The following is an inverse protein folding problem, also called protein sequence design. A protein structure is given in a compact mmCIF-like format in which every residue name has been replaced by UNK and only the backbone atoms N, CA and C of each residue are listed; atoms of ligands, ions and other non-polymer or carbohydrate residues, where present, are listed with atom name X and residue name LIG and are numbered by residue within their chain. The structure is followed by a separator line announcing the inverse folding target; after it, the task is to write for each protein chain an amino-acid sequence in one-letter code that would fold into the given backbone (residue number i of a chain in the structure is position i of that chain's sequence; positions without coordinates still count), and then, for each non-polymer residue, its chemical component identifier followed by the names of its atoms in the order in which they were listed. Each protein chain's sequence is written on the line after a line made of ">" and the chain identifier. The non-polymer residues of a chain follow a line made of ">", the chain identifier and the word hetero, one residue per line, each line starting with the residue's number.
data_IF_262338248853
#
_entry.id   IF_262338248853
#
_cell.length_a   1.000
_cell.length_b   1.000
_cell.length_c   1.000
_cell.angle_alpha   90.00
_cell.angle_beta   90.00
_cell.angle_gamma   90.00
#
_symmetry.space_group_name_H-M   'P 1'
#
loop_
_entity.id
_entity.type
_entity.pdbx_description
1 polymer ?
#
# COMPACT_ATOMS: atom_id res chain seq x y z
N UNK A 1 1.63 -13.34 -8.46
CA UNK A 1 0.54 -13.64 -9.62
C UNK A 1 -0.15 -12.81 -10.10
N UNK A 2 -0.07 -12.04 -11.65
CA UNK A 2 -0.90 -10.67 -11.95
C UNK A 2 -2.23 -11.03 -11.96
N UNK A 3 -3.18 -10.46 -11.04
CA UNK A 3 -4.57 -10.77 -10.76
C UNK A 3 -5.10 -10.00 -12.09
N UNK A 4 -5.09 -8.93 -12.42
CA UNK A 4 -5.27 -8.35 -13.33
C UNK A 4 -5.36 -8.57 -14.74
N UNK A 5 -4.11 -9.69 -14.94
CA UNK A 5 -3.57 -10.20 -16.34
C UNK A 5 -4.91 -11.06 -16.54
N UNK A 6 -4.90 -12.05 -15.05
CA UNK A 6 -5.78 -13.10 -15.46
C UNK A 6 -7.41 -12.80 -16.07
N UNK A 7 -7.86 -11.54 -14.89
CA UNK A 7 -9.28 -11.18 -15.21
C UNK A 7 -8.96 -10.42 -16.30
N UNK A 8 -8.46 -10.11 -17.18
CA UNK A 8 -8.15 -9.56 -18.41
C UNK A 8 -8.27 -10.42 -19.48
N UNK A 9 -7.74 -11.90 -19.34
CA UNK A 9 -7.65 -13.41 -20.19
C UNK A 9 -8.77 -13.45 -20.09
N UNK A 10 -9.83 -13.76 -19.22
CA UNK A 10 -11.31 -14.50 -19.18
C UNK A 10 -11.87 -13.23 -19.56
N UNK A 11 -11.99 -11.86 -19.73
CA UNK A 11 -12.70 -10.55 -20.29
C UNK A 11 -12.39 -11.37 -21.88
N UNK A 12 -11.15 -11.62 -22.60
CA UNK A 12 -11.00 -11.89 -23.80
C UNK A 12 -11.54 -13.08 -23.86
N UNK A 13 -11.41 -14.39 -23.65
CA UNK A 13 -12.40 -15.45 -23.44
C UNK A 13 -13.87 -15.35 -23.86
N UNK A 14 -14.16 -14.99 -22.73
CA UNK A 14 -15.86 -14.96 -22.12
C UNK A 14 -16.38 -13.67 -23.61
N UNK A 15 -15.70 -12.82 -23.81
CA UNK A 15 -15.86 -11.91 -24.91
C UNK A 15 -15.83 -12.54 -26.26
N UNK A 16 -14.76 -13.38 -26.25
CA UNK A 16 -14.42 -13.86 -27.74
C UNK A 16 -15.74 -15.07 -27.65
N UNK A 17 -16.19 -15.79 -27.02
CA UNK A 17 -17.21 -17.06 -26.95
C UNK A 17 -18.28 -15.91 -26.88
N UNK A 18 -18.65 -15.47 -26.92
CA UNK A 18 -19.93 -14.38 -26.76
C UNK A 18 -20.16 -13.55 -27.98
N UNK A 19 -19.05 -13.48 -28.82
CA UNK A 19 -19.04 -12.86 -29.98
C UNK A 19 -19.01 -13.87 -31.06
N UNK A 20 -18.67 -15.00 -31.15
CA UNK A 20 -18.53 -16.23 -31.41
C UNK A 20 -20.02 -17.09 -32.16
N UNK A 21 -20.29 -17.17 -30.79
CA UNK A 21 -22.18 -17.15 -30.53
C UNK A 21 -22.79 -16.21 -31.43
N UNK A 22 -22.83 -14.93 -31.22
CA UNK A 22 -23.20 -13.99 -32.38
C UNK A 22 -23.58 -14.32 -33.54
N UNK A 23 -22.06 -14.23 -34.01
CA UNK A 23 -22.10 -13.93 -35.35
C UNK A 23 -21.88 -15.34 -36.09
N UNK A 24 -22.02 -16.26 -35.13
CA UNK A 24 -21.81 -18.25 -35.71
C UNK A 24 -22.60 -19.16 -35.05
N UNK A 25 -22.20 -19.57 -34.30
CA UNK A 25 -23.30 -20.84 -33.25
C UNK A 25 -24.66 -20.26 -33.54
N UNK A 26 -25.17 -19.18 -33.23
CA UNK A 26 -26.37 -18.97 -32.57
C UNK A 26 -27.23 -18.99 -33.99
N UNK A 27 -26.98 -18.80 -35.39
CA UNK A 27 -27.06 -18.55 -36.76
C UNK A 27 -27.49 -20.63 -37.53
N UNK A 28 -26.33 -21.09 -36.63
CA UNK A 28 -26.56 -22.84 -36.65
C UNK A 28 -27.61 -23.55 -35.81
N UNK A 29 -28.11 -22.74 -34.69
CA UNK A 29 -28.39 -23.81 -33.53
C UNK A 29 -30.20 -23.74 -34.52
N UNK A 30 -30.79 -24.87 -34.04
CA UNK A 30 -32.01 -25.19 -34.56
C UNK A 30 -32.84 -24.20 -34.00
N UNK A 31 -34.17 -23.91 -34.23
CA UNK A 31 -35.29 -23.11 -33.35
C UNK A 31 -35.43 -23.84 -32.13
N UNK A 32 -35.44 -23.53 -30.50
CA UNK A 32 -35.61 -24.01 -29.79
C UNK A 32 -34.38 -25.12 -28.93
N UNK A 33 -33.23 -24.79 -29.73
CA UNK A 33 -32.11 -25.70 -28.74
C UNK A 33 -31.12 -24.99 -27.77
N UNK A 34 -31.08 -25.13 -26.32
CA UNK A 34 -30.91 -24.60 -25.74
C UNK A 34 -29.21 -23.81 -25.58
N UNK A 35 -28.94 -23.14 -25.18
CA UNK A 35 -27.11 -22.59 -25.45
C UNK A 35 -26.53 -23.46 -24.45
N UNK A 36 -25.09 -24.08 -25.32
CA UNK A 36 -24.37 -24.71 -24.74
C UNK A 36 -23.75 -23.87 -23.62
N UNK A 37 -23.64 -24.98 -22.49
CA UNK A 37 -23.80 -24.12 -20.67
C UNK A 37 -22.42 -23.27 -20.76
N UNK A 38 -21.64 -23.33 -21.63
CA UNK A 38 -20.06 -22.51 -22.03
C UNK A 38 -20.29 -21.61 -22.64
N UNK A 39 -21.14 -21.40 -23.05
CA UNK A 39 -21.64 -19.98 -24.08
C UNK A 39 -22.66 -19.20 -22.91
N UNK A 40 -23.34 -19.96 -22.31
CA UNK A 40 -24.53 -19.07 -21.53
C UNK A 40 -23.57 -18.22 -19.95
N UNK A 41 -22.87 -19.69 -19.28
CA UNK A 41 -21.77 -18.91 -18.30
C UNK A 41 -21.29 -17.62 -19.23
N UNK A 42 -20.40 -17.79 -20.71
CA UNK A 42 -19.59 -16.68 -20.96
C UNK A 42 -20.50 -15.39 -21.12
N UNK A 43 -21.50 -15.43 -21.43
CA UNK A 43 -22.28 -14.36 -21.09
C UNK A 43 -22.70 -13.46 -19.68
N UNK A 44 -22.79 -14.69 -19.09
CA UNK A 44 -23.43 -14.25 -17.63
C UNK A 44 -22.30 -13.65 -16.86
N UNK A 45 -20.86 -14.11 -17.20
CA UNK A 45 -19.74 -14.07 -16.28
C UNK A 45 -19.13 -12.50 -17.01
N UNK A 46 -19.18 -12.35 -18.37
CA UNK A 46 -18.70 -11.27 -19.09
C UNK A 46 -18.93 -10.09 -18.19
N UNK A 47 -20.07 -9.39 -18.08
CA UNK A 47 -20.61 -8.42 -17.61
C UNK A 47 -20.03 -8.12 -15.87
N UNK A 48 -19.69 -9.11 -15.14
CA UNK A 48 -19.43 -9.17 -14.08
C UNK A 48 -17.30 -9.03 -13.78
N UNK A 49 -17.18 -9.44 -14.73
CA UNK A 49 -15.88 -9.76 -14.92
C UNK A 49 -15.46 -8.79 -15.34
N UNK A 50 -16.24 -7.75 -16.32
CA UNK A 50 -15.71 -6.84 -16.87
C UNK A 50 -15.88 -5.32 -16.31
N UNK A 51 -17.00 -5.47 -14.99
CA UNK A 51 -17.28 -4.29 -14.04
C UNK A 51 -16.18 -4.82 -12.91
N UNK A 52 -15.74 -6.03 -12.31
CA UNK A 52 -14.81 -5.99 -11.53
C UNK A 52 -13.02 -5.51 -11.99
N UNK A 53 -13.22 -6.08 -13.07
CA UNK A 53 -11.77 -5.73 -14.15
C UNK A 53 -11.83 -4.27 -14.00
N UNK A 54 -12.73 -3.26 -14.37
CA UNK A 54 -13.06 -2.19 -14.23
C UNK A 54 -12.46 -1.41 -12.89
N UNK A 55 -13.40 -1.63 -12.36
CA UNK A 55 -13.34 -1.41 -11.03
C UNK A 55 -11.77 -1.51 -10.28
N UNK A 56 -11.21 -2.81 -10.46
CA UNK A 56 -9.76 -2.73 -10.22
C UNK A 56 -8.92 -1.88 -10.76
N UNK A 57 -8.81 -1.98 -11.94
CA UNK A 57 -8.10 -0.92 -12.67
C UNK A 57 -7.92 -0.10 -12.79
N UNK A 58 -8.80 1.08 -12.15
CA UNK A 58 -9.20 2.02 -12.12
C UNK A 58 -9.46 2.57 -10.36
N UNK A 59 -10.48 1.68 -10.25
CA UNK A 59 -10.70 2.93 -8.85
C UNK A 59 -10.26 2.01 -7.36
N UNK A 60 -10.69 0.87 -7.37
CA UNK A 60 -10.04 0.37 -5.64
C UNK A 60 -9.10 -1.01 -6.16
N UNK A 61 -8.29 -1.29 -5.26
CA UNK A 61 -7.56 -2.34 -4.93
C UNK A 61 -7.46 -2.92 -3.67
N UNK A 62 -7.87 -4.36 -3.41
CA UNK A 62 -7.74 -4.77 -2.05
C UNK A 62 -6.29 -5.19 -1.63
N UNK A 63 -5.78 -5.20 -0.79
CA UNK A 63 -4.46 -5.66 -0.32
C UNK A 63 -4.74 -6.51 1.01
N UNK A 64 -4.14 -7.43 1.33
CA UNK A 64 -3.82 -8.06 2.44
C UNK A 64 -2.65 -7.67 3.59
N UNK A 65 -2.48 -6.79 4.58
CA UNK A 65 -1.35 -6.36 5.42
C UNK A 65 -0.53 -8.20 6.15
N UNK A 66 0.84 -8.05 5.60
CA UNK A 66 1.15 -9.15 5.99
C UNK A 66 2.52 -9.01 7.12
N UNK A 67 2.22 -8.07 7.75
CA UNK A 67 3.85 -7.45 8.24
C UNK A 67 3.12 -6.52 9.32
N UNK A 68 4.05 -6.58 10.39
CA UNK A 68 3.78 -5.17 11.43
C UNK A 68 4.32 -4.06 11.24
N UNK A 69 4.98 -3.98 10.49
CA UNK A 69 5.46 -2.41 9.99
C UNK A 69 4.72 -1.25 10.16
N UNK A 70 3.75 -0.98 10.65
CA UNK A 70 2.53 -0.47 10.07
C UNK A 70 1.84 -0.06 11.28
N UNK A 71 1.78 -1.25 12.43
CA UNK A 71 1.24 -1.08 13.77
C UNK A 71 1.54 0.42 14.45
N UNK A 72 0.67 1.16 14.59
CA UNK A 72 -0.42 0.17 15.17
C UNK A 72 -1.51 0.75 14.42
N UNK A 73 -1.38 1.82 13.78
CA UNK A 73 -2.35 1.63 12.30
C UNK A 73 -2.90 0.51 11.91
N UNK A 74 -2.12 -0.52 10.96
CA UNK A 74 -2.63 -1.46 10.31
C UNK A 74 -1.95 -2.57 11.35
N UNK A 75 -2.62 -4.10 11.30
CA UNK A 75 -2.31 -4.73 11.84
C UNK A 75 -2.09 -5.84 10.68
N UNK A 76 -0.96 -6.93 11.23
CA UNK A 76 -1.20 -8.31 10.74
C UNK A 76 -2.75 -9.10 10.09
N UNK A 77 -3.12 -8.87 9.46
CA UNK A 77 -4.70 -10.10 9.01
C UNK A 77 -5.63 -8.94 8.47
N UNK A 78 -5.31 -7.54 8.56
CA UNK A 78 -6.01 -6.43 7.89
C UNK A 78 -6.16 -6.58 6.41
N UNK A 79 -7.38 -6.70 5.84
CA UNK A 79 -7.41 -6.00 4.51
C UNK A 79 -7.88 -4.82 4.27
N UNK A 80 -6.97 -3.94 3.70
CA UNK A 80 -7.65 -2.34 3.03
C UNK A 80 -7.93 -2.65 1.90
N UNK A 81 -9.00 -1.20 1.73
CA UNK A 81 -9.00 -0.88 0.46
C UNK A 81 -7.70 0.82 -0.15
N UNK A 82 -7.55 0.21 -1.30
CA UNK A 82 -6.25 1.10 -1.68
C UNK A 82 -7.33 1.66 -3.11
N UNK A 83 -7.11 3.54 -2.96
CA UNK A 83 -7.45 3.98 -4.51
C UNK A 83 -6.15 4.37 -4.81
N UNK A 84 -6.63 4.10 -6.45
CA UNK A 84 -5.21 3.86 -7.50
C UNK A 84 -5.66 5.19 -7.97
N UNK A 85 -6.74 5.83 -8.14
CA UNK A 85 -7.28 7.53 -8.65
C UNK A 85 -6.52 8.56 -8.34
N UNK A 86 -6.67 8.83 -6.84
CA UNK A 86 -5.87 9.34 -6.02
C UNK A 86 -4.37 10.45 -6.58
N UNK A 87 -3.70 9.26 -7.26
CA UNK A 87 -2.66 9.75 -7.88
C UNK A 87 -2.43 9.66 -9.40
N UNK A 88 -3.26 9.36 -9.64
CA UNK A 88 -3.29 9.11 -11.24
C UNK A 88 -3.69 8.22 -12.05
N UNK A 89 -4.50 7.93 -13.13
CA UNK A 89 -4.89 7.13 -13.87
C UNK A 89 -3.37 6.31 -14.40
N UNK A 90 -3.84 5.16 -14.21
CA UNK A 90 -2.79 3.72 -14.87
C UNK A 90 -3.38 2.89 -15.88
N UNK A 91 -2.86 2.26 -16.73
CA UNK A 91 -2.92 1.56 -17.94
C UNK A 91 -2.94 -0.01 -16.79
N UNK A 92 -4.13 -0.55 -16.86
CA UNK A 92 -4.18 -1.87 -16.44
C UNK A 92 -3.30 -2.65 -17.40
N UNK A 93 -2.20 -3.94 -16.09
CA UNK A 93 -1.65 -4.76 -16.39
C UNK A 93 -0.01 -4.04 -16.63
N UNK A 94 -0.05 -2.47 -17.67
CA UNK A 94 0.54 -2.35 -17.43
C UNK A 94 1.70 -1.38 -16.65
N UNK A 95 0.90 -0.98 -15.83
CA UNK A 95 0.54 -0.04 -14.95
C UNK A 95 1.43 1.57 -15.24
N UNK A 96 1.37 1.56 -16.38
CA UNK A 96 2.05 3.10 -16.55
C UNK A 96 1.11 3.96 -16.49
N UNK A 97 1.66 5.28 -15.88
CA UNK A 97 1.01 6.55 -15.23
C UNK A 97 0.63 7.58 -16.63
N UNK A 98 -0.52 7.51 -16.84
CA UNK A 98 -0.90 8.17 -17.99
C UNK A 98 -1.75 9.75 -17.79
N UNK A 99 -2.35 9.53 -16.77
CA UNK A 99 -2.89 10.90 -16.62
C UNK A 99 -2.56 11.48 -15.18
N UNK A 100 -1.44 12.05 -14.64
CA UNK A 100 -1.36 12.65 -13.12
C UNK A 100 -2.40 13.86 -12.63
N UNK A 101 -3.04 13.29 -11.72
CA UNK A 101 -4.30 13.52 -10.66
C UNK A 101 -4.17 14.08 -9.42
N UNK A 102 -2.39 14.34 -8.93
CA UNK A 102 -2.40 14.27 -7.55
C UNK A 102 -1.00 13.72 -7.52
N UNK A 103 -0.17 14.24 -6.06
CA UNK A 103 0.82 13.74 -6.19
C UNK A 103 0.48 12.96 -4.28
N UNK A 104 1.33 11.97 -3.58
CA UNK A 104 1.29 11.63 -2.36
C UNK A 104 1.57 13.18 -1.52
N UNK A 105 0.79 13.02 -0.73
CA UNK A 105 1.40 14.08 0.53
C UNK A 105 2.04 13.81 1.88
N UNK A 106 2.14 14.41 2.93
CA UNK A 106 2.63 14.10 3.72
C UNK A 106 1.51 12.99 4.90
N UNK A 107 1.96 12.30 5.35
CA UNK A 107 1.23 11.24 6.29
C UNK A 107 -0.08 10.42 5.67
N UNK A 108 0.15 10.65 3.77
CA UNK A 108 -0.53 9.68 3.44
C UNK A 108 -0.26 8.24 3.38
N UNK A 109 -0.98 7.37 3.75
CA UNK A 109 -0.43 5.82 4.04
C UNK A 109 -0.91 5.00 2.42
N UNK A 110 0.75 4.63 1.89
CA UNK A 110 0.81 4.51 0.57
C UNK A 110 1.39 3.08 -0.09
N UNK A 111 0.59 2.65 -0.43
CA UNK A 111 1.37 0.98 -1.80
C UNK A 111 1.93 1.31 -2.65
N UNK A 112 2.98 0.57 -2.86
CA UNK A 112 4.31 1.04 -3.85
C UNK A 112 4.94 -0.28 -3.65
N UNK A 113 5.57 -0.30 -4.89
CA UNK A 113 6.36 -1.41 -5.45
C UNK A 113 8.17 -1.11 -4.72
N UNK A 114 8.47 -1.68 -4.30
CA UNK A 114 10.03 -2.21 -3.37
C UNK A 114 10.48 -2.04 -4.40
N UNK A 115 11.56 -0.58 -3.85
CA UNK A 115 12.44 -0.32 -4.98
C UNK A 115 13.82 -0.87 -5.26
N UNK A 116 14.00 -1.92 -4.20
CA UNK A 116 14.70 -2.81 -4.71
C UNK A 116 14.43 -4.15 -5.26
N UNK A 117 13.62 -4.31 -5.04
CA UNK A 117 12.59 -5.76 -5.98
C UNK A 117 11.12 -5.19 -5.75
N UNK A 118 10.87 -5.04 -7.02
CA UNK A 118 9.45 -4.01 -8.01
C UNK A 118 8.74 -5.59 -7.76
N UNK A 119 8.86 -6.84 -7.58
CA UNK A 119 7.56 -7.80 -7.65
C UNK A 119 7.40 -7.54 -6.42
N UNK A 120 7.50 -6.86 -5.29
CA UNK A 120 6.99 -6.96 -3.83
C UNK A 120 5.99 -5.60 -3.72
N UNK A 121 4.74 -5.72 -3.03
CA UNK A 121 4.29 -4.19 -2.53
C UNK A 121 5.10 -3.96 -1.57
N UNK A 122 4.94 -2.71 -0.51
CA UNK A 122 5.44 -2.31 0.38
C UNK A 122 4.11 -1.41 0.67
N UNK A 123 3.19 -0.95 2.08
CA UNK A 123 3.22 -0.33 2.38
C UNK A 123 4.04 0.70 3.46
N UNK A 124 4.17 2.21 3.78
CA UNK A 124 4.47 2.99 4.43
C UNK A 124 3.60 4.29 4.46
N UNK A 125 4.25 5.50 5.41
CA UNK A 125 3.49 6.26 5.59
C UNK A 125 4.36 7.24 4.72
N UNK A 126 3.95 8.01 3.67
CA UNK A 126 4.46 9.23 3.40
C UNK A 126 5.34 10.24 4.55
N UNK A 127 6.51 10.66 5.01
CA UNK A 127 6.78 11.20 5.44
C UNK A 127 7.82 12.31 4.76
N UNK A 128 8.35 12.34 3.89
CA UNK A 128 8.92 13.29 2.97
C UNK A 128 8.55 13.44 1.49
N UNK A 129 7.85 14.45 0.72
CA UNK A 129 7.71 14.62 -0.10
C UNK A 129 8.96 15.48 -1.38
N UNK A 130 9.01 15.48 -2.60
CA UNK A 130 10.15 16.11 -3.13
C UNK A 130 10.37 17.33 -2.53
N UNK A 131 11.51 17.39 -2.32
CA UNK A 131 12.17 18.90 -1.92
C UNK A 131 12.34 18.67 -0.77
N UNK A 132 11.87 17.74 0.48
CA UNK A 132 11.48 18.03 1.85
C UNK A 132 13.53 17.56 1.99
N UNK A 133 14.22 18.30 3.62
CA UNK A 133 14.63 17.92 4.81
C UNK A 133 14.20 17.16 5.60
N UNK A 134 14.81 15.72 5.12
CA UNK A 134 13.64 15.07 6.48
C UNK A 134 15.19 14.71 7.42
N UNK A 135 15.07 14.73 8.72
CA UNK A 135 16.11 14.33 10.04
C UNK A 135 15.22 13.98 10.78
N UNK A 136 15.53 12.56 10.98
CA UNK A 136 15.53 11.64 12.08
C UNK A 136 16.69 11.36 13.37
N UNK A 137 16.44 12.19 14.43
CA UNK A 137 17.95 12.56 15.11
C UNK A 137 17.27 11.81 16.67
N UNK A 138 17.73 11.19 17.43
CA UNK A 138 17.25 10.50 18.26
C UNK A 138 15.75 10.25 18.83
N UNK A 139 15.03 9.99 17.74
CA UNK A 139 13.98 9.73 17.67
C UNK A 139 13.43 10.62 17.51
N UNK A 140 13.44 11.90 17.23
CA UNK A 140 12.87 12.95 16.27
C UNK A 140 12.60 12.88 15.40
N UNK A 141 11.60 13.33 14.77
CA UNK A 141 11.17 13.80 13.31
C UNK A 141 11.05 15.34 13.51
N UNK A 142 12.03 15.62 11.96
CA UNK A 142 11.88 16.86 11.72
C UNK A 142 12.04 17.00 10.67
N UNK A 143 11.19 17.54 10.12
CA UNK A 143 10.89 18.12 8.54
C UNK A 143 11.00 19.50 8.04
N UNK A 144 12.03 19.85 7.00
CA UNK A 144 12.54 21.20 6.77
C UNK A 144 12.88 22.49 7.86
N UNK A 145 13.50 21.61 8.91
CA UNK A 145 13.32 22.57 9.90
C UNK A 145 12.52 22.69 11.30
N UNK A 146 11.47 22.51 10.88
CA UNK A 146 10.03 21.94 11.84
C UNK A 146 10.15 20.95 12.59
N UNK A 147 10.20 20.86 13.97
CA UNK A 147 10.05 19.32 14.80
C UNK A 147 8.50 18.92 14.34
N UNK A 148 8.53 18.12 14.27
CA UNK A 148 7.09 17.25 13.82
C UNK A 148 6.40 16.86 15.56
N UNK A 149 5.18 17.00 15.86
CA UNK A 149 4.74 17.20 17.20
C UNK A 149 4.90 15.80 17.14
N UNK A 150 4.96 15.45 18.97
CA UNK A 150 5.00 14.11 19.13
C UNK A 150 4.62 14.22 20.87
N UNK A 151 3.25 13.08 20.87
CA UNK A 151 2.84 13.23 22.32
C UNK A 151 2.26 11.87 22.58
N UNK A 152 3.28 11.48 23.84
CA UNK A 152 3.14 10.18 24.47
C UNK A 152 1.80 9.76 24.82
N UNK A 153 1.40 8.50 24.24
CA UNK A 153 0.03 7.87 24.12
C UNK A 153 -0.06 6.49 24.60
N UNK A 154 0.70 5.97 25.30
CA UNK A 154 0.78 5.39 26.52
C UNK A 154 1.70 3.93 26.02
N UNK A 155 1.61 2.76 26.24
CA UNK A 155 1.95 1.50 25.61
C UNK A 155 1.43 0.34 24.64
N UNK A 156 2.07 -0.11 23.57
CA UNK A 156 0.92 -0.94 22.81
C UNK A 156 1.95 -2.08 22.74
N UNK A 157 1.49 -3.39 22.88
CA UNK A 157 1.92 -4.58 22.82
C UNK A 157 1.11 -5.69 21.84
N UNK A 158 2.17 -6.14 21.04
CA UNK A 158 1.95 -7.13 20.26
C UNK A 158 2.37 -8.53 19.96
N UNK A 159 1.72 -9.32 19.60
CA UNK A 159 2.31 -10.90 19.20
C UNK A 159 3.35 -10.62 17.92
N UNK A 160 4.25 -10.35 17.87
CA UNK A 160 4.99 -11.05 16.77
C UNK A 160 5.34 -12.40 15.80
N UNK A 161 5.32 -13.13 15.23
CA UNK A 161 5.04 -14.60 14.95
C UNK A 161 4.18 -14.98 16.33
N UNK A 162 4.88 -16.60 16.70
CA UNK A 162 3.82 -17.56 17.00
C UNK A 162 4.24 -17.01 18.54
N UNK A 163 5.12 -16.64 19.16
CA UNK A 163 5.76 -16.13 20.52
C UNK A 163 6.51 -15.28 21.46
N UNK A 164 6.68 -14.45 20.16
CA UNK A 164 7.52 -12.93 20.65
C UNK A 164 6.92 -12.07 20.62
N UNK A 165 6.83 -11.63 22.24
CA UNK A 165 5.47 -10.55 22.89
C UNK A 165 6.73 -9.46 22.89
N UNK A 166 6.31 -8.49 21.89
CA UNK A 166 6.86 -6.95 22.28
C UNK A 166 6.06 -5.62 22.92
N UNK A 167 6.76 -5.26 23.19
CA UNK A 167 6.22 -3.66 24.57
C UNK A 167 6.60 -2.74 23.57
N UNK A 168 5.65 -2.03 23.14
CA UNK A 168 6.80 -0.74 23.05
C UNK A 168 6.08 0.78 23.20
N UNK A 169 6.34 1.70 23.50
CA UNK A 169 5.85 2.85 23.52
C UNK A 169 5.14 3.27 22.34
N UNK A 170 3.91 4.15 23.11
CA UNK A 170 3.08 4.57 21.64
C UNK A 170 2.76 5.92 22.05
N UNK A 171 2.85 6.52 20.83
CA UNK A 171 3.34 8.08 20.40
C UNK A 171 1.79 8.59 19.61
N UNK A 172 1.49 9.63 19.58
CA UNK A 172 0.89 10.39 18.85
C UNK A 172 1.77 11.76 17.79
N UNK A 173 1.75 11.17 16.73
CA UNK A 173 2.59 12.20 15.91
C UNK A 173 1.77 12.85 14.31
N UNK A 174 2.14 14.41 14.20
CA UNK A 174 1.69 15.21 13.52
C UNK A 174 2.35 15.28 12.46
N UNK A 175 2.07 15.16 11.14
CA UNK A 175 2.40 15.29 9.42
C UNK A 175 1.83 16.21 9.02
N UNK A 176 2.10 17.57 9.02
CA UNK A 176 1.71 19.05 8.57
C UNK A 176 0.32 18.65 8.63
N UNK A 177 -0.11 18.28 10.07
CA UNK A 177 -1.39 18.26 10.67
C UNK A 177 -2.50 17.09 10.42
N UNK A 178 -1.76 16.16 9.54
CA UNK A 178 -2.09 14.36 10.30
C UNK A 178 -1.66 13.86 10.99
N UNK A 179 -2.59 14.04 12.07
CA UNK A 179 -2.18 13.07 12.94
C UNK A 179 -2.87 11.53 12.99
N UNK A 180 -1.39 10.78 13.28
CA UNK A 180 -1.38 9.18 13.46
C UNK A 180 -0.44 8.45 14.49
N UNK A 181 -0.86 7.67 15.27
CA UNK A 181 -0.48 6.84 16.15
C UNK A 181 1.30 5.81 15.50
N UNK A 182 1.74 6.16 16.31
CA UNK A 182 3.18 5.42 16.13
C UNK A 182 3.90 4.72 17.40
N UNK A 183 4.59 3.52 17.18
CA UNK A 183 5.28 2.24 18.28
C UNK A 183 6.50 2.80 17.93
N UNK A 184 7.39 2.88 19.44
CA UNK A 184 8.79 2.89 20.01
C UNK A 184 9.04 2.58 20.60
N UNK A 185 10.33 1.68 20.82
CA UNK A 185 10.93 1.37 21.62
C UNK A 185 12.08 2.40 22.28
N UNK A 186 12.59 2.48 23.50
CA UNK A 186 13.79 3.35 23.42
C UNK A 186 14.52 2.78 23.42
N UNK A 187 15.29 1.53 23.71
CA UNK A 187 16.41 0.39 23.98
C UNK A 187 16.59 0.33 22.01
N UNK A 188 16.19 0.49 21.37
CA UNK A 188 16.53 0.26 19.90
C UNK A 188 17.43 1.95 19.63
N UNK A 189 18.31 1.52 18.14
CA UNK A 189 18.59 3.36 18.24
C UNK A 189 17.82 3.51 16.97
N UNK A 190 17.44 4.75 16.92
CA UNK A 190 16.68 5.47 15.69
C UNK A 190 16.71 4.81 14.21
N UNK A 191 18.25 4.37 14.07
CA UNK A 191 18.47 3.69 12.45
C UNK A 191 19.54 3.02 13.06
N UNK A 192 19.68 1.07 12.79
CA UNK A 192 20.98 0.57 12.78
C UNK A 192 21.48 0.77 11.61
N UNK A 193 22.71 1.58 11.21
CA UNK A 193 23.68 1.59 10.85
C UNK A 193 24.08 0.27 10.08
N UNK A 194 24.23 -0.65 10.36
CA UNK A 194 24.70 -1.59 9.80
C UNK A 194 23.44 -2.58 9.04
N UNK A 195 22.45 -1.97 8.87
CA UNK A 195 21.37 -2.25 8.17
C UNK A 195 20.92 -1.48 7.03
N UNK A 196 21.86 -0.60 7.02
CA UNK A 196 22.03 0.95 6.05
C UNK A 196 21.86 0.26 4.14
N UNK A 197 21.47 0.13 3.33
CA UNK A 197 22.09 -0.46 1.81
C UNK A 197 22.57 0.37 1.59
N UNK A 198 23.23 0.20 0.15
CA UNK A 198 23.87 0.55 -0.57
C UNK A 198 22.40 1.35 -1.60
N UNK A 199 21.97 2.59 -2.28
CA UNK A 199 20.73 2.71 -2.53
C UNK A 199 20.91 4.05 -3.43
N UNK A 200 20.04 4.19 -4.97
CA UNK A 200 20.33 4.96 -5.83
C UNK A 200 19.82 6.34 -4.67
N UNK A 201 20.73 7.51 -5.17
CA UNK A 201 20.20 8.61 -4.35
C UNK A 201 21.02 8.96 -2.72
N UNK A 202 21.42 7.54 -2.06
CA UNK A 202 22.75 7.76 -1.56
C UNK A 202 23.20 8.78 -0.51
N UNK A 203 23.23 9.97 -1.84
CA UNK A 203 24.64 10.64 -1.26
C UNK A 203 23.85 12.04 -1.00
N UNK A 204 22.36 11.71 -1.06
CA UNK A 204 21.72 13.06 -0.21
C UNK A 204 21.09 12.51 1.16
N UNK A 205 21.78 11.41 1.90
CA UNK A 205 21.82 11.08 2.91
C UNK A 205 23.08 11.49 3.78
N UNK A 206 23.20 11.80 4.85
CA UNK A 206 24.07 11.26 6.14
C UNK A 206 23.84 10.90 7.52
N UNK A 207 24.48 9.99 7.56
CA UNK A 207 23.78 9.02 8.39
C UNK A 207 25.23 9.42 9.85
N UNK A 208 24.52 9.09 10.91
CA UNK A 208 25.50 8.84 12.24
C UNK A 208 24.78 8.22 13.15
N UNK A 209 25.64 7.71 14.67
CA UNK A 209 24.96 7.03 15.42
C UNK A 209 23.59 7.97 15.75
N UNK A 210 23.49 8.86 15.93
CA UNK A 210 22.28 9.94 16.43
C UNK A 210 21.25 9.50 15.76
N UNK A 211 20.87 9.11 14.51
CA UNK A 211 20.20 9.02 13.19
C UNK A 211 20.46 9.55 11.83
N UNK A 212 20.09 9.86 10.96
CA UNK A 212 20.24 10.69 9.59
C UNK A 212 19.64 12.17 9.28
N UNK A 213 20.06 12.51 8.16
CA UNK A 213 19.44 13.58 7.46
C UNK A 213 19.40 13.27 6.12
N UNK A 214 18.07 13.29 5.27
CA UNK A 214 17.86 12.92 3.95
C UNK A 214 17.11 14.25 3.34
N UNK A 215 17.93 14.86 2.14
CA UNK A 215 17.07 15.55 1.00
C UNK A 215 16.53 14.66 0.29
N UNK A 216 14.78 14.65 0.09
CA UNK A 216 14.09 14.36 -1.10
C UNK A 216 14.39 14.64 -1.93
N UNK A 217 14.65 13.67 -2.98
CA UNK A 217 15.28 14.04 -4.67
C UNK A 217 14.05 14.52 -5.52
N UNK A 218 14.14 15.17 -6.05
CA UNK A 218 12.68 15.45 -7.39
C UNK A 218 11.85 13.65 -7.44
N UNK A 219 10.41 13.82 -8.04
CA UNK A 219 9.83 12.74 -8.06
C UNK A 219 10.12 11.55 -7.01
N UNK A 220 10.98 11.86 -6.36
CA UNK A 220 10.55 10.70 -4.78
C UNK A 220 10.09 10.95 -3.93
N UNK A 221 9.53 10.12 -3.11
CA UNK A 221 9.40 9.94 -1.45
C UNK A 221 9.69 9.18 -0.60
N UNK A 222 9.90 9.91 0.87
CA UNK A 222 10.55 9.33 1.91
C UNK A 222 9.50 8.82 2.88
N UNK A 223 9.74 7.12 2.61
CA UNK A 223 8.71 6.63 3.37
C UNK A 223 8.98 6.13 4.74
N UNK A 224 8.19 5.62 5.69
CA UNK A 224 8.08 5.07 7.04
C UNK A 224 7.16 4.31 7.38
N UNK A 225 7.63 3.35 8.38
CA UNK A 225 6.52 2.63 8.94
C UNK A 225 5.82 3.34 10.40
N UNK A 226 4.84 3.35 10.53
CA UNK A 226 4.15 3.29 12.28
C UNK A 226 4.95 2.85 13.20
N UNK A 227 5.38 1.71 12.89
CA UNK A 227 6.28 0.69 14.06
C UNK A 227 7.58 1.05 13.91
N UNK A 228 8.33 2.15 13.98
CA UNK A 228 9.39 3.58 13.57
C UNK A 228 10.59 2.25 14.20
N UNK A 229 10.42 0.95 15.25
CA UNK A 229 11.89 0.31 15.61
C UNK A 229 11.54 -1.01 15.10
N UNK A 230 10.67 -1.39 14.24
CA UNK A 230 10.30 -2.85 13.55
C UNK A 230 9.70 -2.55 12.03
N UNK A 231 9.98 -1.69 11.05
CA UNK A 231 10.07 -1.47 9.81
C UNK A 231 11.32 -1.02 9.10
N UNK A 232 11.37 -1.28 8.13
CA UNK A 232 12.83 -1.59 6.81
C UNK A 232 11.77 -0.54 5.99
N UNK A 233 12.23 0.31 5.78
CA UNK A 233 11.53 1.14 5.08
C UNK A 233 12.24 2.74 4.37
N UNK A 234 12.59 3.47 4.45
CA UNK A 234 13.57 4.51 3.62
C UNK A 234 14.43 4.91 4.44
N UNK A 235 14.82 4.53 5.53
CA UNK A 235 15.73 5.35 6.46
C UNK A 235 17.06 3.52 5.92
N UNK A 236 16.54 2.48 5.24
CA UNK A 236 17.73 1.56 5.09
C UNK A 236 17.52 1.67 3.76
N UNK A 237 16.96 1.34 2.29
CA UNK A 237 16.47 1.50 1.17
C UNK A 237 16.52 2.89 0.74
N UNK A 238 16.13 3.63 1.11
CA UNK A 238 16.34 4.94 0.21
C UNK A 238 15.21 5.17 -0.57
N UNK A 239 14.32 6.24 -1.34
CA UNK A 239 13.43 7.04 -1.91
C UNK A 239 12.99 5.87 -2.67
N UNK A 240 11.39 6.06 -2.22
CA UNK A 240 10.52 5.65 -3.47
C UNK A 240 10.03 6.71 -4.48
N UNK A 241 10.41 6.21 -6.16
CA UNK A 241 10.35 6.82 -7.23
C UNK A 241 8.62 7.14 -7.26
N UNK A 242 8.08 7.94 -7.81
CA UNK A 242 6.76 8.20 -8.38
C UNK A 242 6.01 7.35 -9.01
N UNK A 243 6.93 6.53 -9.82
CA UNK A 243 6.23 5.33 -11.14
C UNK A 243 6.14 4.15 -10.24
N UNK A 244 6.53 3.92 -9.03
CA UNK A 244 6.66 2.93 -8.21
C UNK A 244 5.20 3.26 -7.22
N UNK A 245 4.58 4.21 -6.76
CA UNK A 245 3.34 4.20 -6.48
C UNK A 245 1.62 3.47 -7.12
N UNK A 246 1.44 3.11 -6.01
CA UNK A 246 0.44 2.40 -6.27
C UNK A 246 -1.18 2.87 -6.19
N UNK A 247 -1.03 3.44 -4.98
CA UNK A 247 -2.44 4.53 -4.76
C UNK A 247 -2.49 3.98 -2.60
N UNK A 248 -3.06 5.36 -2.85
CA UNK A 248 -3.66 5.66 -1.12
C UNK A 248 -4.78 4.73 -0.71
N UNK A 249 -3.96 4.23 0.63
CA UNK A 249 -4.76 3.13 1.58
C UNK A 249 -5.48 4.20 2.32
N UNK A 250 -6.98 3.83 2.60
CA UNK A 250 -8.08 4.68 2.57
C UNK A 250 -8.92 3.68 3.45
N UNK A 251 -9.61 2.72 3.85
CA UNK A 251 -10.09 2.05 4.94
C UNK A 251 -9.63 0.16 4.58
N UNK A 252 -10.02 0.39 5.95
CA UNK A 252 -9.88 -1.57 6.59
C UNK A 252 -11.56 -1.91 6.45
N UNK A 253 -11.02 -3.25 5.35
CA UNK A 253 -12.92 -3.65 5.45
C UNK A 253 -12.86 -4.73 5.97
N UNK A 254 -12.11 -5.07 6.10
CA UNK A 254 -11.86 -6.89 6.38
C UNK A 254 -10.45 -7.12 7.67
N UNK A 255 -10.95 -8.04 8.70
CA UNK A 255 -9.42 -8.67 9.46
C UNK A 255 -10.35 -9.85 10.19
N UNK A 256 -9.50 -10.76 10.08
CA UNK A 256 -10.07 -12.01 10.35
C UNK A 256 -10.14 -12.64 11.93
N UNK A 257 -9.47 -12.05 12.52
CA UNK A 257 -9.16 -11.74 14.14
C UNK A 257 -10.16 -11.60 14.38
N UNK A 258 -10.65 -10.04 14.03
CA UNK A 258 -11.68 -9.04 14.42
C UNK A 258 -12.99 -9.61 14.07
N UNK A 259 -13.07 -10.37 13.06
CA UNK A 259 -14.59 -10.96 13.13
C UNK A 259 -14.48 -12.64 13.94
N UNK A 260 -13.38 -13.36 13.85
CA UNK A 260 -13.70 -14.60 14.47
C UNK A 260 -13.27 -14.21 16.13
N UNK A 261 -13.63 -12.73 16.85
CA UNK A 261 -13.84 -12.22 18.14
C UNK A 261 -15.03 -11.64 18.12
N UNK A 262 -15.54 -11.08 17.14
CA UNK A 262 -17.02 -10.62 17.00
C UNK A 262 -16.32 -9.56 18.11
N UNK A 263 -15.54 -8.92 17.72
CA UNK A 263 -14.94 -7.15 18.34
C UNK A 263 -15.41 -6.28 17.41
N UNK A 264 -14.91 -6.48 15.77
CA UNK A 264 -15.41 -5.90 14.80
C UNK A 264 -14.68 -4.38 15.19
N UNK A 265 -13.99 -3.69 15.98
CA UNK A 265 -13.14 -2.69 16.44
C UNK A 265 -12.28 -1.99 14.92
N UNK A 266 -12.22 -2.99 14.16
CA UNK A 266 -10.85 -2.10 12.87
C UNK A 266 -11.67 -2.15 11.63
N UNK A 267 -12.85 -2.94 11.46
CA UNK A 267 -13.73 -2.86 10.26
C UNK A 267 -14.49 -1.64 10.22
N UNK A 268 -13.81 -0.60 9.34
CA UNK A 268 -14.87 0.36 8.57
C UNK A 268 -14.31 1.77 9.48
N UNK A 269 -12.65 1.21 10.07
CA UNK A 269 -11.82 2.19 10.05
C UNK A 269 -11.09 2.98 9.04
N UNK A 270 -11.39 4.56 8.73
CA UNK A 270 -10.35 5.03 7.71
C UNK A 270 -9.07 4.97 8.01
N UNK A 271 -8.12 4.82 7.57
CA UNK A 271 -6.28 4.70 7.54
C UNK A 271 -6.15 6.58 7.59
N UNK A 272 -5.42 6.44 8.09
CA UNK A 272 -5.07 7.99 8.32
C UNK A 272 -3.53 8.01 9.63
#
# INVERSE_FOLDING_TARGET
>A
MNFPLILFIFLLLTSAIALLDAAYLKKRRAGGEAEPWWVEYSKSFFPVILLVFALRSFLVEPFKIPSSSMRPTLVVGDFILVNKFTYGIRLPIIEKKILPLGDPQRGDVVVFRYPLDPALDYIKRVVGVPGDAVVYENKQLTINGQKMELVADGSYSYLEGASSFITTERFRESLSGVGHAIARSPEIPPVRLSGVRTFPGRENCVYNEQGFRCKVPAGHYFMMGDNRDNSEDSRYWGFVPDDHIRGRAFFIWFNWDDLASFAFERIGQGVH
#
